data_IF_946087347892
#
_entry.id   IF_946087347892
#
_cell.length_a   1.000
_cell.length_b   1.000
_cell.length_c   1.000
_cell.angle_alpha   90.00
_cell.angle_beta   90.00
_cell.angle_gamma   90.00
#
_symmetry.space_group_name_H-M   'P 1'
#
loop_
_entity.id
_entity.type
_entity.pdbx_description
1 polymer ?
#
# COMPACT_ATOMS: atom_id res chain seq x y z
N UNK A 1 -12.79 11.22 -13.05
CA UNK A 1 -12.92 10.71 -11.98
C UNK A 1 -12.13 10.80 -10.98
N UNK A 2 -12.03 10.78 -9.79
CA UNK A 2 -11.32 11.10 -8.58
C UNK A 2 -11.32 9.47 -8.36
N UNK A 3 -10.12 9.01 -8.46
CA UNK A 3 -9.30 7.70 -8.54
C UNK A 3 -9.44 7.18 -7.20
N UNK A 4 -10.23 7.42 -6.48
CA UNK A 4 -9.55 7.46 -4.74
C UNK A 4 -9.18 5.98 -4.91
N UNK A 5 -8.34 5.59 -4.04
CA UNK A 5 -7.55 4.65 -3.09
C UNK A 5 -7.58 4.44 -1.95
N UNK A 6 -7.61 3.08 -1.20
CA UNK A 6 -7.54 3.17 0.44
C UNK A 6 -6.12 2.40 0.43
N UNK A 7 -4.91 2.88 0.52
CA UNK A 7 -3.93 2.27 1.24
C UNK A 7 -4.21 1.49 2.87
N UNK A 8 -4.06 0.45 3.24
CA UNK A 8 -4.78 -0.23 4.35
C UNK A 8 -3.50 -0.94 4.76
N UNK A 9 -2.59 0.38 5.18
CA UNK A 9 -1.46 0.41 5.99
C UNK A 9 -1.34 -0.84 7.28
N UNK A 10 -0.45 -2.05 7.19
CA UNK A 10 -0.43 -2.64 8.54
C UNK A 10 1.16 -2.85 8.89
N UNK A 11 1.03 -2.91 10.26
CA UNK A 11 2.07 -2.73 10.92
C UNK A 11 2.31 -4.41 12.01
N UNK A 12 2.93 -4.97 12.44
CA UNK A 12 2.85 -5.79 13.61
C UNK A 12 1.90 -5.30 14.65
N UNK A 13 1.57 -3.94 14.67
CA UNK A 13 0.82 -3.95 15.99
C UNK A 13 -0.51 -2.90 16.06
N UNK A 14 -0.80 -2.51 14.59
CA UNK A 14 -1.73 -1.68 13.67
C UNK A 14 -2.07 -1.60 12.42
N UNK A 15 -2.74 -1.10 12.20
CA UNK A 15 -3.66 -0.99 11.58
C UNK A 15 -3.92 0.41 10.80
N UNK A 16 -3.67 0.76 9.85
CA UNK A 16 -4.01 2.02 9.63
C UNK A 16 -4.84 2.38 8.15
N UNK A 17 -5.72 3.40 7.93
CA UNK A 17 -6.60 3.41 6.22
C UNK A 17 -6.37 5.04 6.20
N UNK A 18 -5.22 4.83 4.97
CA UNK A 18 -5.39 6.19 4.45
C UNK A 18 -5.83 6.22 2.97
N UNK A 19 -6.74 7.35 2.81
CA UNK A 19 -7.43 7.43 1.72
C UNK A 19 -6.47 8.36 0.57
N UNK A 20 -6.16 8.23 -0.62
CA UNK A 20 -5.13 8.62 -1.50
C UNK A 20 -5.94 8.42 -2.75
N UNK A 21 -5.14 9.43 -3.52
CA UNK A 21 -5.48 9.50 -4.95
C UNK A 21 -4.42 8.59 -5.84
N UNK A 22 -5.11 7.59 -6.37
CA UNK A 22 -3.94 6.62 -7.41
C UNK A 22 -3.39 7.02 -8.38
N UNK A 23 -4.23 8.02 -8.63
CA UNK A 23 -3.39 8.84 -10.14
C UNK A 23 -1.93 9.76 -9.66
N UNK A 24 -2.02 10.01 -8.19
CA UNK A 24 -0.84 10.00 -7.28
C UNK A 24 -0.17 9.30 -6.61
N UNK A 25 -0.33 7.71 -6.88
CA UNK A 25 0.60 7.00 -6.60
C UNK A 25 1.55 6.53 -7.81
N UNK A 26 2.05 7.37 -8.46
CA UNK A 26 3.42 6.89 -9.43
C UNK A 26 4.56 6.18 -8.95
N UNK A 27 4.94 6.45 -7.64
CA UNK A 27 6.13 5.99 -7.15
C UNK A 27 6.30 5.50 -6.05
N UNK A 28 6.71 4.28 -5.46
CA UNK A 28 7.50 3.67 -3.94
C UNK A 28 7.47 4.98 -3.04
N UNK A 29 8.35 5.81 -3.62
CA UNK A 29 8.76 7.26 -2.32
C UNK A 29 7.39 7.92 -2.30
N UNK A 30 6.43 8.48 -2.84
CA UNK A 30 5.13 8.47 -2.37
C UNK A 30 4.10 7.59 -1.06
N UNK A 31 4.68 6.54 -1.07
CA UNK A 31 3.89 5.21 -0.21
C UNK A 31 4.50 5.02 0.91
N UNK A 32 6.13 5.34 0.79
CA UNK A 32 6.92 5.14 1.84
C UNK A 32 6.28 6.34 2.90
N UNK A 33 6.73 7.86 2.15
CA UNK A 33 6.04 8.86 2.62
C UNK A 33 4.90 8.80 3.61
N UNK A 34 3.68 8.31 2.91
CA UNK A 34 2.87 8.02 3.60
C UNK A 34 3.11 6.93 4.86
N UNK A 35 3.36 6.09 4.50
CA UNK A 35 3.91 5.32 6.12
C UNK A 35 4.66 5.68 7.01
N UNK A 36 5.80 6.60 6.35
CA UNK A 36 6.94 7.40 7.53
C UNK A 36 6.28 8.38 8.59
N UNK A 37 4.75 9.15 7.60
CA UNK A 37 3.60 10.42 8.15
C UNK A 37 2.54 9.19 8.96
N UNK A 38 2.61 8.18 8.76
CA UNK A 38 1.29 7.45 9.51
C UNK A 38 2.37 7.09 11.24
N UNK A 39 3.96 6.26 10.50
CA UNK A 39 4.63 5.79 11.43
C UNK A 39 5.78 6.37 11.85
N UNK A 40 6.35 8.03 12.79
CA UNK A 40 7.53 8.71 12.54
C UNK A 40 8.34 7.78 12.86
N UNK A 41 8.36 6.37 13.61
CA UNK A 41 9.09 4.87 14.24
C UNK A 41 9.41 4.83 12.98
N UNK A 42 9.38 4.52 11.88
CA UNK A 42 9.54 4.18 10.65
C UNK A 42 10.46 4.92 9.72
N UNK A 43 10.29 6.12 9.89
CA UNK A 43 10.86 7.08 9.36
C UNK A 43 12.46 6.94 9.39
N UNK A 44 13.04 7.25 7.95
CA UNK A 44 14.81 6.61 8.55
C UNK A 44 15.44 5.15 8.48
N UNK A 45 14.48 3.93 8.83
CA UNK A 45 14.58 2.78 9.02
C UNK A 45 14.45 2.11 7.73
N UNK A 46 15.72 0.93 7.59
CA UNK A 46 14.82 0.00 6.39
C UNK A 46 13.66 -0.95 7.05
N UNK A 47 12.91 -0.77 6.07
CA UNK A 47 11.24 -1.71 5.70
C UNK A 47 11.04 -2.22 4.25
N UNK A 48 10.65 -3.03 4.77
CA UNK A 48 9.69 -3.83 3.80
C UNK A 48 8.29 -3.59 3.46
N UNK A 49 7.70 -3.04 2.14
CA UNK A 49 6.15 -3.39 1.96
C UNK A 49 5.80 -4.17 1.19
N UNK A 50 4.95 -5.06 1.53
CA UNK A 50 4.45 -6.00 0.66
C UNK A 50 3.02 -5.55 0.80
N UNK A 51 2.40 -6.18 -0.57
CA UNK A 51 0.78 -5.83 -1.01
C UNK A 51 0.04 -7.62 -0.93
N UNK A 52 -0.96 -7.71 -0.73
CA UNK A 52 -1.46 -8.96 -1.21
C UNK A 52 -2.10 -8.78 -2.29
N UNK A 53 -1.92 -9.47 -3.78
CA UNK A 53 -2.93 -9.73 -4.57
C UNK A 53 -4.04 -10.14 -4.35
N UNK A 54 -4.30 -10.31 -5.69
CA UNK A 54 -5.70 -11.07 -5.84
C UNK A 54 -5.72 -12.57 -5.79
N UNK A 55 -5.34 -13.70 -5.60
CA UNK A 55 -4.07 -14.77 -4.97
C UNK A 55 -4.82 -15.08 -3.60
N UNK A 56 -4.28 -13.36 -2.90
CA UNK A 56 -4.48 -13.77 -1.67
C UNK A 56 -2.52 -13.91 -1.18
N UNK A 57 -1.39 -13.69 -2.33
CA UNK A 57 0.00 -13.96 -1.89
C UNK A 57 0.36 -12.81 -0.92
N UNK A 58 1.33 -12.59 -0.39
CA UNK A 58 2.14 -11.47 -0.20
C UNK A 58 3.30 -11.96 -1.27
N UNK A 59 3.19 -10.12 -1.69
CA UNK A 59 4.24 -10.28 -2.91
C UNK A 59 5.11 -8.66 -2.22
N UNK A 60 6.44 -8.55 -2.78
CA UNK A 60 6.94 -7.51 -2.26
C UNK A 60 6.70 -6.25 -3.28
N UNK A 61 6.06 -5.41 -2.79
CA UNK A 61 5.97 -3.90 -3.28
C UNK A 61 7.38 -3.04 -3.45
N UNK A 62 7.10 -2.91 -4.88
CA UNK A 62 8.51 -2.51 -5.44
C UNK A 62 8.17 -1.17 -6.32
N UNK A 63 8.37 -0.32 -7.17
CA UNK A 63 8.08 0.56 -7.57
C UNK A 63 8.06 0.27 -9.49
N UNK A 64 8.19 -1.36 -9.60
CA UNK A 64 7.65 -2.47 -10.84
C UNK A 64 6.43 -2.64 -10.80
N UNK A 65 6.57 -2.87 -9.39
CA UNK A 65 4.74 -4.27 -9.01
C UNK A 65 4.18 -2.98 -8.46
N UNK A 66 4.05 -1.90 -8.21
CA UNK A 66 3.54 -0.66 -7.65
C UNK A 66 2.10 -0.60 -8.68
N UNK A 67 2.60 -0.37 -10.05
CA UNK A 67 1.59 -0.31 -10.85
C UNK A 67 0.44 -1.16 -10.90
N UNK A 68 0.67 -2.23 -11.30
CA UNK A 68 0.24 -3.62 -11.80
C UNK A 68 -0.78 -3.94 -10.54
N UNK A 69 -0.14 -3.87 -9.51
CA UNK A 69 -0.96 -3.70 -7.54
C UNK A 69 -1.81 -2.80 -7.86
N UNK A 70 -1.82 -1.59 -8.53
CA UNK A 70 -3.04 -0.93 -8.56
C UNK A 70 -3.68 -1.01 -9.23
N UNK A 71 -3.54 -1.01 -10.40
CA UNK A 71 -4.47 -1.54 -11.77
C UNK A 71 -5.36 -2.91 -11.48
N UNK A 72 -4.88 -3.73 -10.71
CA UNK A 72 -5.44 -4.65 -10.46
C UNK A 72 -6.85 -4.42 -9.14
N UNK A 73 -5.88 -3.79 -8.07
CA UNK A 73 -7.15 -3.78 -7.01
C UNK A 73 -8.31 -2.77 -7.72
N UNK A 74 -8.20 -1.98 -8.84
CA UNK A 74 -9.05 -0.68 -9.35
C UNK A 74 -9.98 -1.45 -10.59
N UNK A 75 -9.83 -2.85 -11.12
CA UNK A 75 -10.44 -3.52 -12.20
C UNK A 75 -10.98 -4.38 -11.49
N UNK A 76 -10.22 -5.06 -10.29
CA UNK A 76 -11.22 -5.75 -9.41
C UNK A 76 -12.86 -4.89 -8.25
N UNK A 77 -12.46 -3.35 -7.78
CA UNK A 77 -12.93 -2.75 -8.06
C UNK A 77 -14.12 -1.91 -8.42
N UNK A 78 -14.01 -1.83 -9.86
CA UNK A 78 -14.66 -1.37 -10.80
C UNK A 78 -16.26 -2.18 -11.34
N UNK A 79 -16.23 -3.64 -10.96
CA UNK A 79 -17.46 -4.32 -10.88
C UNK A 79 -17.96 -4.14 -9.07
N UNK A 80 -17.47 -4.26 -8.29
CA UNK A 80 -17.66 -3.91 -7.02
C UNK A 80 -18.12 -2.92 -6.19
N UNK A 81 -18.91 -1.50 -7.09
CA UNK A 81 -18.79 0.16 -7.02
C UNK A 81 -18.30 0.16 -5.41
N UNK A 82 -17.26 -0.80 -5.36
CA UNK A 82 -16.52 -0.51 -3.86
C UNK A 82 -15.30 0.62 -3.65
N UNK A 83 -14.80 1.41 -3.14
CA UNK A 83 -13.67 2.57 -3.14
C UNK A 83 -12.01 0.75 -3.13
N UNK A 84 -11.75 0.70 -3.98
CA UNK A 84 -10.76 -0.43 -3.80
C UNK A 84 -9.86 0.42 -2.86
N UNK A 85 -9.23 -1.03 -2.21
CA UNK A 85 -8.13 -1.36 -1.12
C UNK A 85 -7.40 -2.13 -1.49
N UNK A 86 -6.46 -1.49 -1.30
CA UNK A 86 -4.61 -2.11 -0.89
C UNK A 86 -4.20 -2.10 0.18
N UNK A 87 -4.06 -3.76 0.54
CA UNK A 87 -3.89 -4.16 1.89
C UNK A 87 -2.39 -4.26 1.58
N UNK A 88 -1.51 -3.42 2.55
CA UNK A 88 -0.14 -3.48 2.60
C UNK A 88 0.33 -3.60 3.82
N UNK A 89 1.46 -4.48 3.79
CA UNK A 89 2.23 -5.11 4.67
C UNK A 89 3.41 -4.75 5.33
N UNK A 90 3.83 -3.42 6.45
CA UNK A 90 5.44 -2.91 6.76
C UNK A 90 5.61 -4.00 7.56
N UNK A 91 7.19 -4.11 7.03
CA UNK A 91 8.27 -5.24 7.87
C UNK A 91 9.68 -4.56 7.68
N UNK A 92 9.53 -3.95 9.14
CA UNK A 92 10.62 -3.45 9.25
C UNK A 92 12.34 -4.64 9.67
N UNK A 93 12.99 -4.12 9.44
CA UNK A 93 14.09 -5.16 9.33
C UNK A 93 14.96 -4.58 11.15
N UNK A 94 14.52 -6.29 11.81
CA UNK A 94 15.07 -6.07 13.22
C UNK A 94 13.99 -6.72 13.88
N UNK A 95 12.56 -6.58 13.28
CA UNK A 95 11.40 -7.47 13.76
C UNK A 95 11.77 -9.02 13.76
N UNK A 96 12.82 -9.05 14.54
CA UNK A 96 13.02 -10.89 14.77
C UNK A 96 12.06 -11.23 15.81
#
# INVERSE_FOLDING_TARGET
MSNNLVLKLRTRTQTMRVRVDSEKLADMYQIKDYIEQSWTQLKGKDYRVYYVDEFGEMCLLNDLSLGDAIATVQELNMSAKNIPVLDLFIQAEGEE
#
